data_IF_312567022389
#
_entry.id   IF_312567022389
#
_cell.length_a   1.000
_cell.length_b   1.000
_cell.length_c   1.000
_cell.angle_alpha   90.00
_cell.angle_beta   90.00
_cell.angle_gamma   90.00
#
_symmetry.space_group_name_H-M   'P 1'
#
loop_
_entity.id
_entity.type
_entity.pdbx_description
1 polymer ?
#
# COMPACT_ATOMS: atom_id res chain seq x y z
N UNK A 1 1.38 -6.04 1.32
CA UNK A 1 0.58 -6.96 1.53
C UNK A 1 1.26 -8.72 2.08
N UNK A 2 1.59 -8.98 0.59
CA UNK A 2 1.93 -10.35 0.75
C UNK A 2 3.35 -10.60 1.76
N UNK A 3 4.07 -9.72 2.22
CA UNK A 3 4.87 -10.22 3.54
C UNK A 3 4.21 -10.29 4.74
N UNK A 4 2.91 -9.56 4.87
CA UNK A 4 1.73 -9.36 6.32
C UNK A 4 1.55 -10.81 6.49
N UNK A 5 0.92 -11.53 4.65
CA UNK A 5 0.23 -12.65 4.61
C UNK A 5 1.18 -14.04 5.47
N UNK A 6 2.45 -14.27 5.58
CA UNK A 6 3.17 -14.48 5.85
C UNK A 6 2.89 -15.41 6.69
N UNK A 7 2.48 -14.16 7.71
CA UNK A 7 2.38 -13.86 9.52
C UNK A 7 0.89 -13.97 9.44
N UNK A 8 -0.46 -13.49 9.11
CA UNK A 8 -1.72 -13.59 9.59
C UNK A 8 -2.23 -13.17 8.22
N UNK A 9 -3.68 -13.10 7.86
CA UNK A 9 -4.43 -12.14 6.81
C UNK A 9 -4.34 -10.99 7.46
N UNK A 10 -3.66 -9.83 6.17
CA UNK A 10 -3.73 -8.80 5.82
C UNK A 10 -5.30 -8.05 6.40
N UNK A 11 -5.74 -8.35 6.25
CA UNK A 11 -7.80 -7.97 6.65
C UNK A 11 -8.01 -8.19 8.19
N UNK A 12 -7.33 -8.87 8.94
CA UNK A 12 -7.76 -9.30 10.34
C UNK A 12 -6.75 -8.69 11.12
N UNK A 13 -5.55 -8.11 10.79
CA UNK A 13 -4.67 -7.34 11.84
C UNK A 13 -5.01 -6.22 11.92
N UNK A 14 -5.58 -5.55 11.05
CA UNK A 14 -5.70 -4.23 10.62
C UNK A 14 -6.99 -3.64 11.52
N UNK A 15 -8.01 -4.55 11.91
CA UNK A 15 -9.12 -4.34 13.64
C UNK A 15 -8.33 -4.83 14.55
N UNK A 16 -7.18 -5.51 14.19
CA UNK A 16 -6.68 -6.50 15.93
C UNK A 16 -6.05 -5.23 17.12
N UNK A 17 -6.53 -5.33 17.89
CA UNK A 17 -5.90 -4.54 19.23
C UNK A 17 -5.07 -5.50 20.05
N UNK A 18 -3.90 -5.21 20.75
CA UNK A 18 -3.25 -6.12 21.51
C UNK A 18 -2.96 -7.17 20.37
N UNK A 19 -2.49 -7.76 19.68
CA UNK A 19 -2.31 -9.22 18.56
C UNK A 19 -0.88 -8.66 18.70
N UNK A 20 -0.30 -10.43 18.85
CA UNK A 20 0.92 -10.32 18.81
C UNK A 20 1.08 -11.62 18.01
N UNK A 21 2.00 -12.05 16.75
CA UNK A 21 2.11 -13.16 16.31
C UNK A 21 3.67 -13.61 16.09
N UNK A 22 3.89 -14.88 16.72
CA UNK A 22 5.46 -14.86 16.07
C UNK A 22 5.37 -16.47 15.25
N UNK A 23 6.13 -16.22 14.86
CA UNK A 23 6.92 -17.81 13.67
C UNK A 23 8.28 -18.17 14.16
N UNK A 24 8.27 -19.30 14.81
CA UNK A 24 9.01 -20.14 15.03
C UNK A 24 10.13 -20.77 13.80
N UNK A 25 11.29 -20.57 13.66
CA UNK A 25 12.24 -21.57 13.01
C UNK A 25 11.83 -22.76 12.55
N UNK A 26 11.26 -23.31 13.52
CA UNK A 26 10.94 -24.76 13.65
C UNK A 26 9.80 -24.90 14.44
N UNK A 27 9.06 -26.08 13.84
CA UNK A 27 7.62 -26.43 14.62
C UNK A 27 8.37 -26.63 16.50
N UNK A 28 6.88 -25.42 17.33
CA UNK A 28 7.41 -26.21 18.62
C UNK A 28 7.49 -27.84 18.54
N UNK A 29 8.83 -28.02 19.84
CA UNK A 29 9.14 -29.25 19.81
C UNK A 29 9.51 -29.46 21.14
N UNK A 30 9.09 -28.61 22.18
CA UNK A 30 9.13 -28.31 23.20
C UNK A 30 8.65 -29.68 24.44
N UNK A 31 8.99 -30.03 25.71
CA UNK A 31 8.82 -31.34 26.57
C UNK A 31 7.50 -30.22 27.38
N UNK A 32 7.19 -29.10 27.40
CA UNK A 32 6.40 -28.06 28.18
C UNK A 32 5.55 -27.52 27.35
N UNK A 33 4.32 -27.05 28.07
CA UNK A 33 3.51 -27.31 27.23
C UNK A 33 3.08 -25.45 26.88
N UNK A 34 2.96 -24.98 26.13
CA UNK A 34 2.15 -23.74 25.44
C UNK A 34 2.31 -22.94 26.83
N UNK A 35 3.11 -21.51 26.83
CA UNK A 35 2.68 -20.70 27.90
C UNK A 35 1.04 -20.31 27.67
N UNK A 36 0.54 -20.00 28.90
CA UNK A 36 -0.55 -19.40 29.72
C UNK A 36 -0.81 -18.04 28.55
N UNK A 37 -1.82 -17.90 27.90
CA UNK A 37 -2.12 -16.81 27.09
C UNK A 37 -1.58 -16.92 25.96
N UNK A 38 -0.58 -18.25 25.62
CA UNK A 38 -0.25 -18.74 24.18
C UNK A 38 -1.27 -19.87 23.81
N UNK A 39 -1.09 -19.00 22.17
CA UNK A 39 -2.37 -20.52 21.16
C UNK A 39 -1.38 -20.69 20.15
N UNK A 40 -1.08 -21.88 20.05
CA UNK A 40 -0.02 -22.42 18.85
C UNK A 40 -1.35 -22.89 17.47
N UNK A 41 -0.52 -22.19 16.86
CA UNK A 41 -1.69 -22.49 15.25
C UNK A 41 -1.75 -24.47 15.31
N UNK A 42 -2.20 -24.64 13.74
CA UNK A 42 -2.36 -25.99 13.59
C UNK A 42 -1.17 -26.96 13.05
N UNK A 43 -0.27 -25.46 12.47
CA UNK A 43 1.14 -25.80 11.80
C UNK A 43 2.10 -26.64 12.95
N UNK A 44 1.88 -25.79 14.27
CA UNK A 44 3.39 -26.10 15.52
C UNK A 44 3.98 -24.98 14.90
N UNK A 45 3.69 -23.81 13.91
CA UNK A 45 4.93 -22.98 14.20
C UNK A 45 4.58 -21.64 14.27
N UNK A 46 3.36 -21.36 14.53
CA UNK A 46 2.50 -19.90 14.80
C UNK A 46 2.10 -19.63 16.21
N UNK A 47 2.57 -18.97 16.79
CA UNK A 47 2.27 -18.51 17.81
C UNK A 47 1.17 -17.12 17.97
N UNK A 48 0.07 -17.16 18.72
CA UNK A 48 -0.68 -16.29 18.56
C UNK A 48 -0.84 -15.66 20.05
N UNK A 49 -0.60 -14.40 20.56
CA UNK A 49 -0.65 -13.62 21.92
C UNK A 49 -1.08 -12.98 21.97
N UNK A 50 -1.50 -12.06 23.50
CA UNK A 50 -1.84 -10.89 23.68
C UNK A 50 -0.72 -9.71 24.44
N UNK A 51 -0.24 -8.66 23.88
CA UNK A 51 0.85 -7.90 24.62
C UNK A 51 0.90 -8.20 26.32
N UNK A 52 -0.46 -8.57 26.64
CA UNK A 52 0.36 -8.83 28.00
C UNK A 52 0.97 -10.34 28.61
N UNK A 53 0.28 -10.88 27.66
CA UNK A 53 0.53 -12.43 27.82
C UNK A 53 2.09 -12.63 27.29
N UNK A 54 2.40 -11.90 26.03
CA UNK A 54 3.81 -11.65 25.57
C UNK A 54 4.88 -11.46 26.68
N UNK A 55 4.64 -10.50 27.32
CA UNK A 55 5.63 -9.73 28.47
C UNK A 55 5.57 -10.86 29.42
N UNK A 56 4.19 -11.40 29.87
CA UNK A 56 4.49 -12.20 31.20
C UNK A 56 5.03 -13.72 30.63
N UNK A 57 5.52 -13.95 29.89
CA UNK A 57 6.09 -14.85 29.18
C UNK A 57 6.96 -15.21 28.28
N UNK A 58 7.84 -13.98 28.34
CA UNK A 58 9.35 -13.57 27.95
C UNK A 58 10.16 -14.68 27.95
N UNK A 59 10.18 -15.23 29.36
CA UNK A 59 11.51 -16.41 29.60
C UNK A 59 11.21 -17.51 29.38
N UNK A 60 9.86 -17.52 28.68
CA UNK A 60 9.61 -18.99 28.29
C UNK A 60 9.74 -18.86 26.18
N UNK A 61 9.41 -17.44 25.91
CA UNK A 61 9.65 -17.46 24.46
C UNK A 61 11.23 -17.28 24.04
N UNK A 62 11.81 -16.50 25.13
CA UNK A 62 13.12 -16.48 24.56
C UNK A 62 14.00 -17.59 24.48
N UNK A 63 13.52 -18.95 24.97
CA UNK A 63 13.91 -20.44 24.68
C UNK A 63 14.09 -20.85 23.46
N UNK A 64 12.58 -20.04 22.55
CA UNK A 64 12.81 -20.46 21.22
C UNK A 64 13.44 -19.85 20.33
N UNK A 65 13.00 -19.98 18.77
CA UNK A 65 14.14 -19.33 17.76
C UNK A 65 12.93 -18.53 17.26
N UNK A 66 12.52 -17.33 16.43
CA UNK A 66 11.64 -16.75 15.60
C UNK A 66 11.97 -16.23 14.30
N UNK A 67 11.40 -16.77 13.50
CA UNK A 67 12.07 -16.20 12.01
C UNK A 67 11.10 -14.66 12.37
N UNK A 68 10.49 -14.32 12.20
CA UNK A 68 9.28 -13.58 12.26
C UNK A 68 8.32 -12.97 13.49
N UNK A 69 8.15 -11.55 13.56
CA UNK A 69 6.90 -10.93 14.49
C UNK A 69 6.07 -10.16 13.57
N UNK A 70 5.24 -10.39 14.20
CA UNK A 70 4.15 -9.32 13.65
C UNK A 70 3.17 -8.59 15.29
N UNK A 71 3.01 -7.36 15.55
CA UNK A 71 2.62 -6.62 16.47
C UNK A 71 1.08 -6.25 15.82
N UNK A 72 0.58 -5.92 16.11
CA UNK A 72 -1.06 -5.29 15.52
C UNK A 72 -1.77 -4.55 16.79
N UNK A 73 -2.19 -3.17 16.79
CA UNK A 73 -2.83 -2.34 17.55
C UNK A 73 -2.22 -2.18 18.99
N UNK A 74 -1.00 -2.64 19.16
CA UNK A 74 -0.51 -3.02 20.41
C UNK A 74 0.13 -1.47 20.97
N UNK A 75 0.71 -1.22 22.05
CA UNK A 75 1.61 0.07 22.48
C UNK A 75 2.78 0.70 21.60
N UNK A 76 3.00 1.54 21.52
CA UNK A 76 4.81 1.87 21.12
C UNK A 76 5.83 1.19 22.01
N UNK A 77 6.85 0.36 21.80
CA UNK A 77 7.80 0.53 22.04
C UNK A 77 8.93 1.48 22.97
N UNK A 78 8.57 2.31 22.20
CA UNK A 78 8.91 3.95 22.61
C UNK A 78 8.47 4.34 24.49
N UNK A 79 7.22 3.78 24.16
CA UNK A 79 5.90 4.27 25.41
C UNK A 79 5.76 3.21 26.74
N UNK A 80 6.32 1.79 26.27
CA UNK A 80 6.15 0.67 27.09
C UNK A 80 6.92 0.26 27.28
N UNK A 81 7.94 0.14 28.06
CA UNK A 81 9.56 -0.18 27.89
C UNK A 81 9.22 -2.25 28.70
N UNK A 82 8.16 -2.36 29.05
CA UNK A 82 8.39 -3.96 29.75
C UNK A 82 7.82 -4.65 28.43
N UNK A 83 6.92 -4.34 27.62
CA UNK A 83 7.04 -4.72 26.15
C UNK A 83 8.23 -4.89 24.89
N UNK A 84 8.52 -3.80 24.76
CA UNK A 84 10.20 -3.09 24.74
C UNK A 84 11.17 -4.33 25.02
N UNK A 85 11.80 -4.38 26.43
CA UNK A 85 12.45 -5.15 27.06
C UNK A 85 12.01 -6.95 26.26
N UNK A 86 10.82 -7.20 26.34
CA UNK A 86 10.78 -8.72 25.89
C UNK A 86 10.62 -8.88 24.54
N UNK A 87 10.51 -7.94 23.69
CA UNK A 87 10.66 -7.55 22.40
C UNK A 87 11.75 -7.96 22.04
N UNK A 88 12.82 -7.30 22.57
CA UNK A 88 14.65 -7.40 22.02
C UNK A 88 15.43 -8.39 23.06
N UNK A 89 14.47 -9.28 23.40
CA UNK A 89 15.66 -10.68 23.71
C UNK A 89 14.46 -11.69 23.39
N UNK A 90 12.89 -11.51 23.39
CA UNK A 90 12.53 -12.77 22.38
C UNK A 90 13.24 -12.61 20.70
N UNK A 91 12.64 -11.21 20.07
CA UNK A 91 13.20 -11.25 18.70
C UNK A 91 14.66 -11.11 18.48
N UNK A 92 15.92 -11.28 19.30
CA UNK A 92 16.58 -10.90 19.13
C UNK A 92 16.93 -11.84 17.88
N UNK A 93 16.64 -12.74 17.34
CA UNK A 93 17.60 -12.97 15.86
C UNK A 93 16.24 -13.62 14.65
N UNK A 94 15.30 -12.85 14.98
CA UNK A 94 14.49 -12.45 14.16
C UNK A 94 14.85 -11.63 12.86
N UNK A 95 14.54 -11.97 11.25
CA UNK A 95 14.97 -11.21 10.30
C UNK A 95 13.74 -10.43 10.02
N UNK A 96 12.50 -10.53 9.98
CA UNK A 96 11.47 -9.54 9.68
C UNK A 96 10.39 -9.19 10.83
N UNK A 97 9.84 -7.95 10.97
CA UNK A 97 9.22 -7.25 12.16
C UNK A 97 8.83 -6.54 11.50
N UNK A 98 7.09 -7.10 11.47
CA UNK A 98 5.57 -6.21 11.11
C UNK A 98 5.17 -5.87 12.45
N UNK A 99 4.96 -3.93 12.00
CA UNK A 99 4.35 -3.73 12.94
C UNK A 99 3.00 -2.65 12.38
N UNK A 100 1.76 -3.19 12.38
CA UNK A 100 0.60 -2.95 11.96
C UNK A 100 -0.02 -1.89 13.30
N UNK A 101 -0.63 -0.31 12.91
CA UNK A 101 -0.53 0.59 13.44
C UNK A 101 0.91 1.23 14.41
N UNK A 102 1.58 0.78 13.46
CA UNK A 102 3.17 1.58 14.20
C UNK A 102 2.84 2.85 14.74
N UNK A 103 3.83 3.57 15.92
CA UNK A 103 3.83 4.57 16.72
C UNK A 103 4.88 4.95 16.87
N UNK A 104 5.94 3.85 16.72
CA UNK A 104 7.65 4.35 16.97
C UNK A 104 8.20 4.82 15.65
N UNK A 105 9.23 5.47 15.92
CA UNK A 105 10.19 5.87 15.51
C UNK A 105 11.02 4.84 13.86
N UNK A 106 10.89 5.30 13.20
CA UNK A 106 11.95 3.92 12.03
C UNK A 106 13.41 4.29 12.46
N UNK A 107 14.23 4.63 12.93
CA UNK A 107 15.88 4.79 13.34
C UNK A 107 15.63 4.19 14.82
N UNK A 108 14.75 4.36 15.57
CA UNK A 108 14.68 3.81 16.99
C UNK A 108 14.71 2.07 16.87
N UNK A 109 13.43 2.10 15.72
CA UNK A 109 13.22 0.27 15.68
C UNK A 109 14.98 -0.43 14.98
N UNK A 110 15.20 0.49 14.52
CA UNK A 110 16.35 0.21 13.42
C UNK A 110 17.69 0.18 14.47
N UNK A 111 18.01 0.85 15.44
CA UNK A 111 18.59 0.78 16.56
C UNK A 111 18.40 -0.36 17.56
N UNK A 112 17.00 -0.60 17.79
CA UNK A 112 16.90 -1.51 18.47
C UNK A 112 17.00 -2.85 18.23
N UNK A 113 16.73 -3.11 16.68
CA UNK A 113 16.33 -4.34 16.24
C UNK A 113 17.41 -4.81 14.97
N UNK A 114 18.84 -4.51 15.54
CA UNK A 114 19.96 -4.67 13.93
C UNK A 114 20.12 -5.63 13.48
N UNK A 115 19.67 -7.04 13.92
CA UNK A 115 19.36 -8.03 13.39
C UNK A 115 18.51 -8.45 11.83
N UNK A 116 17.75 -7.40 12.04
CA UNK A 116 16.20 -7.59 11.05
C UNK A 116 16.90 -7.44 9.63
N UNK A 117 16.00 -7.78 8.69
CA UNK A 117 16.47 -7.44 7.21
C UNK A 117 14.82 -7.26 6.52
N UNK A 118 13.39 -6.90 7.50
CA UNK A 118 12.44 -6.69 6.59
C UNK A 118 11.87 -6.02 8.02
N UNK A 119 11.42 -5.27 7.83
CA UNK A 119 11.17 -3.93 8.34
C UNK A 119 9.58 -3.28 7.82
N UNK A 120 8.23 -4.15 8.00
CA UNK A 120 7.05 -3.36 7.47
C UNK A 120 6.41 -2.87 8.21
N UNK A 121 6.18 -1.44 8.40
CA UNK A 121 5.12 -0.65 8.95
C UNK A 121 3.69 -0.55 8.16
N UNK A 122 2.93 -1.34 8.34
CA UNK A 122 1.71 -1.18 7.95
C UNK A 122 1.10 -0.59 8.30
N UNK A 123 0.00 0.43 8.02
CA UNK A 123 -0.95 1.07 8.82
C UNK A 123 0.27 1.98 9.51
N UNK A 124 1.46 2.65 9.20
CA UNK A 124 1.76 3.61 9.71
C UNK A 124 1.44 4.95 10.52
N UNK A 125 0.74 4.62 11.94
CA UNK A 125 0.40 6.28 12.50
C UNK A 125 1.62 7.12 12.65
N UNK A 126 2.92 6.82 12.36
CA UNK A 126 3.88 7.80 13.11
C UNK A 126 4.37 8.73 11.65
N UNK A 127 4.21 9.91 11.73
CA UNK A 127 5.32 10.81 10.79
C UNK A 127 6.34 10.63 11.36
N UNK A 128 6.96 10.38 10.77
CA UNK A 128 8.72 9.93 10.40
C UNK A 128 9.48 11.16 10.69
N UNK A 129 9.20 12.28 11.26
CA UNK A 129 10.46 13.62 11.12
C UNK A 129 11.56 12.92 11.83
N UNK A 130 12.25 14.35 11.66
CA UNK A 130 13.43 14.04 13.03
C UNK A 130 13.56 14.09 14.13
N UNK A 131 14.21 12.97 14.66
CA UNK A 131 13.84 12.81 16.55
C UNK A 131 15.16 14.66 16.98
N UNK A 132 14.22 15.49 17.68
CA UNK A 132 15.37 16.44 18.05
C UNK A 132 16.42 16.52 18.53
N UNK A 133 16.71 15.19 18.82
CA UNK A 133 18.27 15.37 19.10
C UNK A 133 18.69 13.87 18.37
N UNK A 134 20.21 14.03 17.72
CA UNK A 134 21.23 12.96 17.38
C UNK A 134 20.80 12.57 15.76
N UNK A 135 21.29 13.20 15.03
CA UNK A 135 22.80 12.57 13.33
C UNK A 135 23.60 11.75 14.84
N UNK A 136 23.41 10.72 15.66
CA UNK A 136 24.54 9.82 15.77
C UNK A 136 24.61 9.06 14.83
N UNK A 137 25.97 9.34 13.81
CA UNK A 137 26.19 8.50 12.92
C UNK A 137 26.26 6.96 14.02
N UNK A 138 25.56 6.20 14.36
CA UNK A 138 25.98 5.16 15.39
C UNK A 138 27.32 4.67 15.01
N UNK A 139 28.28 4.47 16.19
CA UNK A 139 29.48 3.69 16.64
C UNK A 139 29.41 2.33 16.40
N UNK A 140 29.28 1.67 15.17
CA UNK A 140 29.69 0.43 15.28
C UNK A 140 29.08 -0.68 15.03
N UNK A 141 27.34 -0.34 15.24
CA UNK A 141 26.57 -1.55 14.91
C UNK A 141 25.86 -1.10 13.39
N UNK A 142 26.45 -1.92 12.51
CA UNK A 142 25.48 -1.61 11.00
C UNK A 142 24.49 -2.69 11.47
N UNK A 143 23.65 -2.15 10.80
CA UNK A 143 22.14 -2.90 11.00
C UNK A 143 21.88 -3.33 9.30
N UNK A 144 21.49 -5.11 9.67
CA UNK A 144 21.22 -6.01 8.51
C UNK A 144 20.18 -5.45 7.54
N UNK A 145 19.36 -4.60 7.83
CA UNK A 145 18.27 -4.29 7.70
C UNK A 145 18.27 -4.05 5.83
N UNK A 146 17.41 -4.41 4.77
CA UNK A 146 17.29 -4.77 3.35
C UNK A 146 16.26 -3.98 3.08
N UNK A 147 15.34 -3.96 3.85
CA UNK A 147 13.72 -3.70 2.89
C UNK A 147 13.20 -2.52 4.40
N UNK A 148 12.60 -1.52 3.27
CA UNK A 148 11.71 -0.90 4.33
C UNK A 148 10.46 -0.63 4.10
N UNK A 149 9.52 -0.91 4.45
CA UNK A 149 8.29 -1.37 3.18
C UNK A 149 6.88 -0.87 4.15
N UNK A 150 6.00 -0.34 3.69
CA UNK A 150 4.62 -0.35 4.43
C UNK A 150 3.93 0.93 4.12
N UNK A 151 2.70 1.50 4.61
CA UNK A 151 2.09 2.34 4.43
C UNK A 151 1.65 3.34 5.45
N UNK A 152 1.05 4.65 4.55
CA UNK A 152 0.46 5.64 5.71
C UNK A 152 -0.83 5.96 5.48
N UNK A 153 -2.33 5.00 5.45
CA UNK A 153 -3.22 5.20 4.89
C UNK A 153 -4.25 6.31 5.80
N UNK A 154 -3.48 6.70 6.81
CA UNK A 154 -4.07 7.70 7.64
C UNK A 154 -4.13 8.87 6.66
N UNK A 155 -2.73 9.78 6.26
CA UNK A 155 -2.40 10.33 4.62
C UNK A 155 -2.89 10.08 3.71
N UNK A 156 -3.59 8.97 4.02
CA UNK A 156 -4.24 8.70 2.10
C UNK A 156 -2.94 8.13 1.52
N UNK A 157 -2.06 7.44 1.86
CA UNK A 157 -0.60 7.42 1.23
C UNK A 157 -0.64 5.96 1.13
N UNK A 158 -0.03 5.22 -0.05
CA UNK A 158 0.14 3.61 -0.24
C UNK A 158 1.63 3.50 -0.12
N UNK A 159 2.15 4.53 0.36
CA UNK A 159 4.10 4.23 0.89
C UNK A 159 4.31 5.32 2.28
N UNK A 160 5.17 5.01 2.62
CA UNK A 160 6.18 5.49 4.14
C UNK A 160 6.11 7.12 3.64
N UNK A 161 5.47 8.26 4.91
CA UNK A 161 5.70 9.40 4.81
C UNK A 161 7.30 9.46 5.55
N UNK A 162 8.35 9.06 5.47
CA UNK A 162 9.63 9.76 5.58
C UNK A 162 10.22 10.96 5.56
N UNK A 163 10.97 11.35 6.31
CA UNK A 163 11.46 12.63 6.26
C UNK A 163 12.63 12.80 5.23
N UNK A 164 13.26 13.74 4.54
CA UNK A 164 14.70 13.82 3.89
C UNK A 164 15.57 13.14 4.53
N UNK A 165 15.96 13.74 6.25
CA UNK A 165 16.98 13.39 6.96
C UNK A 165 16.72 11.77 7.48
N UNK A 166 15.49 11.28 7.78
CA UNK A 166 15.22 10.21 8.11
C UNK A 166 16.04 9.32 6.84
N UNK A 167 15.56 9.58 5.92
CA UNK A 167 16.00 8.67 4.58
C UNK A 167 17.39 8.59 4.74
N UNK A 168 17.97 9.44 4.37
CA UNK A 168 19.39 9.94 4.73
C UNK A 168 20.00 8.67 6.26
N UNK A 169 19.36 9.41 7.27
CA UNK A 169 19.67 8.58 8.16
C UNK A 169 19.64 6.89 7.84
N UNK A 170 18.53 6.55 7.33
CA UNK A 170 18.67 4.84 6.86
C UNK A 170 19.59 4.56 5.80
N UNK A 171 19.87 5.70 4.91
CA UNK A 171 20.82 4.89 3.90
C UNK A 171 22.26 5.04 4.73
N UNK A 172 22.79 6.03 5.50
CA UNK A 172 23.75 6.17 6.42
C UNK A 172 24.23 4.40 7.30
N UNK A 173 23.27 4.39 7.98
CA UNK A 173 23.11 3.62 8.99
C UNK A 173 22.89 1.84 8.23
N UNK A 174 22.05 1.65 7.79
CA UNK A 174 22.16 0.74 6.74
C UNK A 174 22.70 -0.07 5.58
N UNK A 175 23.80 -0.62 5.19
CA UNK A 175 24.50 -0.53 4.28
C UNK A 175 24.04 -1.18 3.51
N UNK A 176 23.26 -2.83 3.96
CA UNK A 176 22.69 -3.63 2.81
C UNK A 176 21.52 -3.27 2.56
N UNK A 177 20.85 -1.93 2.76
CA UNK A 177 19.67 -1.45 2.60
C UNK A 177 19.05 -1.39 0.75
N UNK A 178 18.40 -2.24 0.04
CA UNK A 178 17.98 -2.33 -1.23
C UNK A 178 16.83 -1.80 -1.44
N UNK A 179 15.65 -1.57 -0.71
CA UNK A 179 14.66 -1.46 -1.24
C UNK A 179 13.78 -0.14 0.10
N UNK A 180 13.10 0.65 -0.19
CA UNK A 180 12.55 1.72 0.84
C UNK A 180 11.25 2.03 0.01
N UNK A 181 10.10 2.09 0.85
CA UNK A 181 8.80 2.22 -0.04
C UNK A 181 8.40 3.96 0.73
N UNK A 182 8.76 4.52 0.13
CA UNK A 182 8.78 6.37 0.21
C UNK A 182 9.19 7.01 -0.83
N UNK A 183 8.67 8.21 -0.74
CA UNK A 183 9.57 8.87 -2.08
C UNK A 183 10.56 9.77 -1.51
N UNK A 184 11.58 9.49 -2.98
CA UNK A 184 13.23 9.37 -3.03
C UNK A 184 13.65 10.66 -3.89
N UNK A 185 13.26 11.31 -3.89
CA UNK A 185 13.54 12.55 -4.69
C UNK A 185 13.97 13.70 -4.55
N UNK A 186 14.17 13.50 -3.03
CA UNK A 186 15.28 14.55 -2.60
C UNK A 186 16.56 14.06 -2.32
N UNK A 187 16.43 12.66 -2.44
CA UNK A 187 17.92 11.37 -2.08
C UNK A 187 18.14 12.08 -3.18
N UNK A 188 17.64 12.10 -4.30
CA UNK A 188 18.15 11.67 -5.83
C UNK A 188 18.91 12.98 -6.02
N UNK A 189 18.27 14.18 -5.36
CA UNK A 189 19.00 15.46 -5.41
C UNK A 189 19.95 15.77 -5.02
N UNK A 190 19.73 15.62 -3.75
CA UNK A 190 21.01 15.10 -2.84
C UNK A 190 22.56 14.42 -3.72
N UNK A 191 22.05 13.39 -4.07
CA UNK A 191 23.15 12.56 -4.82
C UNK A 191 23.72 13.13 -5.65
N UNK A 192 23.21 14.18 -6.47
CA UNK A 192 24.00 15.28 -7.53
C UNK A 192 24.91 15.71 -7.06
N UNK A 193 26.37 15.14 -7.40
CA UNK A 193 27.34 16.03 -6.98
C UNK A 193 27.77 17.91 -7.22
N UNK A 194 26.68 18.29 -8.18
CA UNK A 194 26.47 19.75 -8.45
C UNK A 194 25.66 20.08 -7.16
N UNK A 195 24.51 19.90 -6.80
CA UNK A 195 23.85 19.89 -5.59
C UNK A 195 23.99 19.77 -4.63
N UNK A 196 24.98 18.78 -4.23
CA UNK A 196 24.84 18.53 -2.95
C UNK A 196 26.04 18.82 -1.86
N UNK A 197 26.45 20.25 -2.11
CA UNK A 197 27.72 20.65 -1.73
C UNK A 197 28.91 20.01 -0.68
N UNK A 198 28.74 18.45 -0.43
CA UNK A 198 29.14 17.80 0.75
C UNK A 198 30.31 16.72 -0.13
N UNK A 199 31.13 16.85 -0.22
CA UNK A 199 32.51 16.38 0.01
C UNK A 199 32.32 14.56 0.28
N UNK A 200 32.05 13.76 -0.42
CA UNK A 200 31.11 12.35 -0.56
C UNK A 200 30.36 11.58 -1.10
N UNK A 201 29.37 12.42 -1.63
CA UNK A 201 28.14 12.15 -1.72
C UNK A 201 27.31 11.43 -1.32
N UNK A 202 26.04 10.32 -1.46
CA UNK A 202 25.23 9.88 -0.52
C UNK A 202 25.78 8.34 -1.66
N UNK A 203 26.09 7.37 -0.61
CA UNK A 203 25.95 6.17 -1.32
C UNK A 203 25.17 5.77 -2.00
N UNK A 204 25.20 5.32 -3.55
CA UNK A 204 24.25 5.60 -4.42
C UNK A 204 23.73 4.07 -4.17
N UNK A 205 21.85 4.37 -4.26
CA UNK A 205 21.05 3.17 -3.97
C UNK A 205 21.41 2.14 -5.37
N UNK A 206 22.18 1.07 -5.98
CA UNK A 206 22.68 0.77 -6.61
C UNK A 206 21.88 -0.81 -6.96
N UNK A 207 21.13 -1.27 -5.94
CA UNK A 207 19.87 -2.59 -6.15
C UNK A 207 18.41 -2.40 -5.92
N UNK A 208 17.95 -1.18 -5.88
CA UNK A 208 16.31 -0.99 -5.82
C UNK A 208 15.70 -1.16 -6.96
N UNK A 209 15.09 -2.37 -6.75
CA UNK A 209 13.72 -3.03 -7.82
C UNK A 209 12.69 -2.20 -7.91
N UNK A 210 12.46 -1.35 -6.91
CA UNK A 210 10.87 -0.18 -6.58
C UNK A 210 11.71 1.03 -6.16
N UNK A 211 11.00 2.40 -6.67
CA UNK A 211 11.39 3.79 -6.98
C UNK A 211 10.42 4.45 -6.67
N UNK A 212 10.07 5.25 -5.96
CA UNK A 212 8.89 6.23 -5.04
C UNK A 212 9.51 7.47 -5.65
N UNK A 213 8.49 8.55 -6.51
CA UNK A 213 9.06 9.49 -7.13
C UNK A 213 7.93 10.69 -6.83
N UNK A 214 8.19 11.51 -6.56
CA UNK A 214 7.51 12.47 -5.91
C UNK A 214 6.15 11.70 -4.72
N UNK A 215 4.78 12.15 -3.98
CA UNK A 215 4.35 11.71 -3.37
C UNK A 215 2.94 12.58 -3.43
N UNK A 216 1.70 11.41 -3.49
CA UNK A 216 0.41 12.33 -3.29
C UNK A 216 -0.50 11.41 -2.49
N UNK A 217 -1.46 11.88 -1.99
CA UNK A 217 -2.57 11.57 -1.06
C UNK A 217 -3.94 10.90 -1.56
N UNK A 218 -4.51 10.39 -1.03
CA UNK A 218 -5.63 10.11 -1.12
C UNK A 218 -6.99 10.65 -0.23
N UNK A 219 -8.02 11.25 -0.58
CA UNK A 219 -9.03 12.00 0.22
C UNK A 219 -9.97 11.12 0.40
N UNK A 220 -10.54 10.68 1.76
CA UNK A 220 -11.30 10.14 2.20
C UNK A 220 -12.73 10.10 0.86
N UNK A 221 -12.76 11.18 0.27
CA UNK A 221 -14.27 11.16 -0.25
C UNK A 221 -13.87 10.64 -1.87
N UNK A 222 -12.32 10.23 -1.75
CA UNK A 222 -12.07 9.65 -2.98
C UNK A 222 -10.83 10.38 -4.06
N UNK A 223 -11.05 11.79 -4.29
CA UNK A 223 -9.79 12.73 -4.93
C UNK A 223 -8.68 12.12 -4.31
N UNK A 224 -7.72 11.99 -5.39
CA UNK A 224 -6.59 12.13 -5.59
C UNK A 224 -5.49 13.43 -6.08
N UNK A 225 -4.71 13.54 -4.73
CA UNK A 225 -4.17 14.90 -5.40
C UNK A 225 -2.47 14.44 -5.11
N UNK A 226 -1.51 15.78 -5.60
CA UNK A 226 -0.31 15.41 -5.79
C UNK A 226 0.18 16.34 -4.34
N UNK A 227 1.20 15.88 -3.72
CA UNK A 227 1.65 16.82 -2.39
C UNK A 227 3.26 17.34 -3.54
N UNK A 228 3.84 16.25 -4.05
CA UNK A 228 5.45 16.94 -4.36
C UNK A 228 5.21 16.04 -5.35
N UNK A 229 5.74 16.37 -6.60
CA UNK A 229 5.86 16.40 -8.27
C UNK A 229 7.16 16.29 -8.06
N UNK A 230 8.09 15.16 -9.20
CA UNK A 230 9.16 15.41 -9.92
C UNK A 230 9.49 16.02 -11.09
N UNK A 231 10.51 16.63 -11.47
CA UNK A 231 11.18 17.00 -12.94
C UNK A 231 11.81 16.23 -13.73
N UNK A 232 12.04 16.56 -14.63
CA UNK A 232 12.72 15.37 -15.92
C UNK A 232 14.31 15.44 -15.61
N UNK A 233 14.55 16.43 -14.68
CA UNK A 233 16.26 16.40 -13.74
C UNK A 233 16.17 15.04 -13.13
N UNK A 234 15.02 15.33 -12.34
CA UNK A 234 14.77 13.76 -11.27
C UNK A 234 15.06 12.77 -12.28
N UNK A 235 14.42 12.17 -12.81
CA UNK A 235 14.12 10.93 -13.82
C UNK A 235 15.40 10.88 -14.40
N UNK A 236 16.04 11.63 -14.97
CA UNK A 236 17.60 11.77 -15.54
C UNK A 236 18.73 11.37 -14.70
N UNK A 237 18.55 11.81 -13.60
CA UNK A 237 19.30 11.54 -12.49
C UNK A 237 19.15 10.02 -11.60
N UNK A 238 17.93 9.87 -11.63
CA UNK A 238 17.28 8.22 -10.68
C UNK A 238 18.06 7.22 -12.56
N UNK A 239 17.75 7.43 -13.44
CA UNK A 239 17.79 6.53 -14.34
C UNK A 239 19.19 5.72 -14.11
N UNK A 240 20.34 6.44 -14.10
CA UNK A 240 21.70 5.51 -13.91
C UNK A 240 22.05 4.74 -12.71
N UNK A 241 21.14 5.15 -11.40
CA UNK A 241 21.32 5.32 -10.12
C UNK A 241 20.39 3.56 -10.15
N UNK A 242 19.22 3.44 -10.88
CA UNK A 242 18.57 2.38 -10.13
C UNK A 242 18.24 1.46 -12.06
N UNK A 243 19.18 0.97 -12.19
CA UNK A 243 19.30 -0.13 -13.58
C UNK A 243 18.79 -1.14 -13.61
N UNK A 244 18.31 -1.44 -12.34
CA UNK A 244 17.44 -2.87 -12.14
C UNK A 244 16.35 -2.64 -12.08
N UNK A 245 15.77 -1.45 -12.12
CA UNK A 245 14.34 -0.63 -12.03
C UNK A 245 13.50 -1.43 -12.62
N UNK A 246 12.28 -2.38 -11.73
CA UNK A 246 11.15 -3.03 -12.28
C UNK A 246 10.01 -2.20 -11.88
N UNK A 247 9.43 -1.40 -11.01
CA UNK A 247 8.50 -0.87 -10.42
C UNK A 247 8.98 0.61 -10.22
N UNK A 248 7.94 1.04 -11.05
CA UNK A 248 8.17 2.58 -11.26
C UNK A 248 6.77 3.20 -10.78
N UNK A 249 6.53 3.96 -9.13
CA UNK A 249 5.36 5.48 -8.53
C UNK A 249 6.27 6.43 -8.93
N UNK A 250 5.24 7.13 -9.82
CA UNK A 250 5.93 8.76 -10.18
C UNK A 250 4.53 9.57 -9.94
N UNK A 251 4.80 10.71 -9.41
CA UNK A 251 3.96 11.76 -9.62
C UNK A 251 4.51 12.87 -10.38
N UNK A 252 3.85 13.32 -11.52
CA UNK A 252 4.40 14.42 -12.49
C UNK A 252 3.58 15.40 -12.40
N UNK A 253 4.30 16.58 -13.08
CA UNK A 253 3.26 17.74 -13.10
C UNK A 253 3.75 18.60 -14.91
N UNK A 254 4.59 17.76 -15.53
CA UNK A 254 4.71 18.25 -17.30
C UNK A 254 4.98 16.75 -17.80
N UNK A 255 4.75 17.06 -19.28
CA UNK A 255 4.67 15.94 -20.46
C UNK A 255 6.38 15.78 -20.80
N UNK A 256 6.96 16.40 -20.17
CA UNK A 256 8.60 16.34 -20.72
C UNK A 256 8.86 15.49 -19.34
N UNK A 257 8.79 15.63 -17.90
CA UNK A 257 9.21 14.59 -17.04
C UNK A 257 8.24 13.26 -17.45
N UNK A 258 7.32 13.11 -17.97
CA UNK A 258 6.22 11.86 -18.09
C UNK A 258 7.27 11.09 -19.35
N UNK A 259 7.42 12.07 -20.01
CA UNK A 259 8.30 11.59 -21.39
C UNK A 259 10.27 10.98 -21.14
N UNK A 260 10.56 11.36 -20.33
CA UNK A 260 11.78 10.63 -19.66
C UNK A 260 11.60 9.54 -18.64
N UNK A 261 10.24 8.96 -18.26
CA UNK A 261 10.05 7.80 -17.85
C UNK A 261 10.46 6.61 -18.59
N UNK A 262 10.21 7.54 -19.99
CA UNK A 262 10.69 6.30 -21.86
C UNK A 262 12.50 6.23 -21.42
N UNK A 263 13.06 6.75 -20.43
CA UNK A 263 14.29 6.30 -20.69
C UNK A 263 14.82 5.82 -19.22
N UNK A 264 14.03 4.79 -18.26
CA UNK A 264 13.96 3.49 -18.01
C UNK A 264 13.90 2.39 -18.71
N UNK A 265 14.53 1.11 -18.46
CA UNK A 265 14.79 -0.32 -19.84
C UNK A 265 13.50 -0.88 -18.61
N UNK A 266 13.65 -1.32 -17.56
CA UNK A 266 13.11 -2.83 -17.43
C UNK A 266 11.96 -2.75 -16.58
N UNK A 267 10.89 -1.51 -16.51
CA UNK A 267 9.60 -1.35 -15.90
C UNK A 267 9.06 -2.33 -16.30
N UNK A 268 7.80 -2.91 -15.04
CA UNK A 268 6.72 -3.91 -15.53
C UNK A 268 5.73 -3.58 -14.61
N UNK A 269 5.92 -3.03 -13.49
CA UNK A 269 5.28 -2.21 -12.73
C UNK A 269 4.87 -0.62 -12.91
N UNK A 270 4.24 0.15 -13.55
CA UNK A 270 4.32 1.58 -13.10
C UNK A 270 2.71 2.21 -12.83
N UNK A 271 3.22 3.34 -12.03
CA UNK A 271 2.14 4.27 -11.36
C UNK A 271 2.76 5.34 -11.76
N UNK A 272 1.48 6.13 -12.25
CA UNK A 272 1.62 7.81 -12.45
C UNK A 272 0.93 8.57 -12.21
N UNK A 273 0.96 9.64 -11.42
CA UNK A 273 -0.06 10.65 -10.80
C UNK A 273 0.66 12.05 -11.87
N UNK A 274 -0.48 12.27 -12.37
CA UNK A 274 -0.72 13.44 -13.12
C UNK A 274 -1.01 14.84 -12.15
N UNK A 275 -0.03 15.91 -12.03
CA UNK A 275 -0.67 16.99 -10.83
C UNK A 275 -1.91 17.57 -11.05
N UNK A 276 -2.53 18.00 -9.53
CA UNK A 276 -3.80 18.53 -10.02
C UNK A 276 -3.70 20.09 -10.59
N UNK A 277 -2.99 20.81 -10.41
CA UNK A 277 -2.88 21.72 -10.59
C UNK A 277 -2.48 22.18 -12.24
N UNK A 278 -3.01 21.23 -13.27
CA UNK A 278 -2.94 20.97 -13.94
C UNK A 278 -4.07 20.43 -14.83
N UNK A 279 -4.55 20.94 -16.15
CA UNK A 279 -5.58 20.01 -17.20
C UNK A 279 -4.84 18.64 -16.99
N UNK A 280 -6.04 17.51 -17.28
CA UNK A 280 -5.71 15.53 -17.09
C UNK A 280 -4.73 15.78 -18.22
N UNK A 281 -3.62 14.65 -17.70
CA UNK A 281 -2.94 14.74 -18.59
C UNK A 281 -3.49 14.00 -20.08
N UNK A 282 -3.11 14.57 -21.14
CA UNK A 282 -3.72 13.15 -22.63
C UNK A 282 -3.30 12.11 -22.70
N UNK A 283 -3.81 11.20 -22.81
CA UNK A 283 -3.56 9.85 -22.75
C UNK A 283 -2.74 9.60 -24.36
N UNK A 284 -2.87 10.50 -25.32
CA UNK A 284 -2.29 10.59 -26.33
C UNK A 284 -1.18 10.70 -26.38
N UNK A 285 0.10 9.98 -27.53
CA UNK A 285 1.70 10.77 -27.44
C UNK A 285 2.39 9.77 -26.33
N UNK A 286 2.65 10.63 -24.98
CA UNK A 286 3.17 9.92 -24.36
C UNK A 286 3.39 9.26 -23.19
N UNK A 287 1.98 8.80 -22.14
CA UNK A 287 1.46 7.78 -21.83
C UNK A 287 1.64 6.15 -22.97
N UNK A 288 1.35 6.41 -24.10
CA UNK A 288 1.00 5.52 -25.02
C UNK A 288 2.86 4.63 -25.49
N UNK A 289 3.41 5.72 -25.93
CA UNK A 289 5.15 5.48 -26.12
C UNK A 289 5.26 4.88 -24.47
N UNK A 290 4.74 5.12 -23.52
CA UNK A 290 5.67 4.07 -22.46
C UNK A 290 4.59 2.93 -22.24
N UNK A 291 3.17 2.68 -22.40
CA UNK A 291 2.99 0.91 -22.68
C UNK A 291 3.13 0.52 -24.32
N UNK A 292 4.02 0.97 -25.17
CA UNK A 292 4.38 0.41 -26.29
C UNK A 292 5.90 0.13 -25.65
N UNK A 293 6.87 0.71 -24.57
CA UNK A 293 8.29 0.17 -24.39
C UNK A 293 8.15 -0.73 -23.56
N UNK A 294 7.30 -0.66 -22.07
CA UNK A 294 7.51 -1.67 -21.02
C UNK A 294 6.47 -2.40 -21.53
N UNK A 295 6.71 -3.44 -21.51
CA UNK A 295 6.25 -4.91 -20.62
C UNK A 295 5.48 -4.92 -19.47
N UNK A 296 4.50 -4.25 -19.45
CA UNK A 296 3.54 -3.99 -18.24
C UNK A 296 2.58 -4.98 -17.24
N UNK A 297 3.11 -5.49 -16.32
CA UNK A 297 2.32 -6.57 -15.28
C UNK A 297 1.60 -5.65 -14.62
N UNK A 298 1.76 -4.28 -14.36
CA UNK A 298 0.78 -3.78 -13.54
C UNK A 298 0.69 -2.65 -13.79
N UNK A 299 -0.13 -1.66 -14.60
CA UNK A 299 -0.26 -0.19 -14.61
C UNK A 299 -1.47 0.81 -13.49
N UNK A 300 -1.13 1.59 -13.35
CA UNK A 300 -1.93 2.25 -12.48
C UNK A 300 -1.68 4.16 -12.93
N UNK A 301 -3.18 4.56 -13.38
CA UNK A 301 -3.01 6.22 -14.41
C UNK A 301 -3.48 6.45 -13.24
N UNK A 302 -3.55 7.97 -12.69
CA UNK A 302 -4.36 8.76 -12.22
C UNK A 302 -3.98 10.32 -12.41
N UNK A 303 -5.39 10.79 -12.73
CA UNK A 303 -5.58 12.25 -14.00
C UNK A 303 -5.07 12.13 -15.18
N UNK A 304 -5.29 11.05 -15.70
CA UNK A 304 -5.71 11.07 -17.01
C UNK A 304 -6.55 10.88 -17.69
N UNK A 305 -6.53 11.67 -19.39
CA UNK A 305 -7.69 12.32 -20.42
C UNK A 305 -7.72 11.06 -21.00
N UNK A 306 -9.44 10.68 -21.77
CA UNK A 306 -9.30 9.73 -23.28
C UNK A 306 -8.66 8.68 -23.16
N UNK A 307 -8.43 8.18 -21.67
CA UNK A 307 -8.19 6.37 -21.75
C UNK A 307 -8.79 5.57 -23.00
N UNK A 308 -7.67 5.09 -23.52
CA UNK A 308 -8.24 4.58 -24.45
C UNK A 308 -7.89 2.67 -24.40
N UNK A 309 -8.63 1.86 -23.82
CA UNK A 309 -8.94 0.57 -23.27
C UNK A 309 -8.29 -0.24 -24.29
N UNK A 310 -8.64 -0.30 -25.27
CA UNK A 310 -7.96 -0.88 -26.42
C UNK A 310 -6.82 -1.21 -26.93
N UNK A 311 -6.45 0.52 -26.86
CA UNK A 311 -5.04 0.63 -26.68
C UNK A 311 -3.89 -0.08 -25.59
N UNK A 312 -4.38 0.05 -24.55
CA UNK A 312 -3.85 -0.86 -23.40
C UNK A 312 -3.92 -2.18 -23.09
N UNK A 313 -4.82 -2.56 -23.60
CA UNK A 313 -5.04 -4.19 -23.74
C UNK A 313 -4.36 -4.73 -25.14
N UNK A 314 -3.83 -3.69 -26.28
CA UNK A 314 -3.64 -4.21 -27.08
C UNK A 314 -1.74 -3.92 -26.96
N UNK A 315 -1.17 -3.54 -25.89
CA UNK A 315 0.58 -3.43 -25.28
C UNK A 315 0.59 -4.08 -24.12
N UNK A 316 -0.43 -4.02 -24.02
CA UNK A 316 -0.20 -4.34 -22.02
C UNK A 316 -0.92 -6.00 -22.42
N UNK A 317 -0.62 -6.81 -22.89
CA UNK A 317 -1.27 -7.99 -22.99
C UNK A 317 -1.44 -9.06 -21.83
N UNK A 318 -0.23 -8.68 -20.98
CA UNK A 318 0.17 -9.43 -19.60
C UNK A 318 -0.41 -8.86 -18.27
N UNK A 319 -1.04 -7.83 -18.48
CA UNK A 319 -1.34 -6.86 -17.27
C UNK A 319 -2.34 -7.86 -16.32
N UNK A 320 -1.72 -7.81 -15.18
CA UNK A 320 -2.54 -8.52 -14.03
C UNK A 320 -2.91 -7.32 -13.16
N UNK A 321 -2.90 -6.05 -13.27
CA UNK A 321 -3.63 -5.22 -12.61
C UNK A 321 -3.77 -3.97 -13.44
N UNK A 322 -5.15 -3.46 -13.64
CA UNK A 322 -5.31 -2.68 -14.17
C UNK A 322 -5.92 -1.47 -13.12
N UNK A 323 -5.14 0.06 -13.20
CA UNK A 323 -6.12 1.03 -12.28
C UNK A 323 -6.16 2.56 -12.62
N UNK A 324 -7.35 2.82 -12.63
CA UNK A 324 -7.87 4.37 -13.16
C UNK A 324 -8.45 5.04 -12.16
N UNK A 325 -7.62 6.06 -11.41
CA UNK A 325 -8.09 7.29 -10.60
C UNK A 325 -8.02 8.43 -11.00
N UNK A 326 -9.86 8.89 -10.95
CA UNK A 326 -9.58 10.29 -11.85
C UNK A 326 -9.52 10.59 -12.78
N UNK A 327 -9.28 9.08 -13.98
CA UNK A 327 -9.06 9.45 -15.12
C UNK A 327 -10.51 9.28 -15.78
N UNK A 328 -10.32 9.89 -17.25
CA UNK A 328 -11.89 10.30 -18.20
C UNK A 328 -11.22 9.11 -19.12
N UNK A 329 -12.09 7.93 -19.15
CA UNK A 329 -11.97 6.84 -20.21
C UNK A 329 -12.88 7.01 -21.40
N UNK A 330 -12.20 6.97 -22.57
CA UNK A 330 -13.04 6.88 -23.62
C UNK A 330 -13.87 6.27 -23.58
N UNK A 331 -14.85 6.59 -23.94
CA UNK A 331 -16.66 5.75 -24.77
C UNK A 331 -16.13 5.42 -26.08
N UNK A 332 -15.95 3.83 -25.79
CA UNK A 332 -15.52 2.91 -26.23
C UNK A 332 -16.18 1.62 -26.13
N UNK A 333 -16.41 1.11 -27.42
CA UNK A 333 -16.58 -0.86 -27.08
C UNK A 333 -15.44 -1.32 -27.98
N UNK A 334 -15.20 -2.03 -26.83
CA UNK A 334 -13.69 -2.74 -27.32
C UNK A 334 -13.73 -4.04 -27.00
N UNK A 335 -13.48 -5.07 -28.09
CA UNK A 335 -13.53 -6.05 -27.94
C UNK A 335 -12.25 -7.31 -27.55
N UNK A 336 -11.11 -6.29 -27.40
CA UNK A 336 -9.89 -6.77 -27.04
C UNK A 336 -10.01 -7.35 -25.29
N UNK A 337 -9.74 -8.42 -25.01
CA UNK A 337 -9.49 -9.24 -23.79
C UNK A 337 -8.40 -8.78 -22.98
N UNK A 338 -8.59 -8.73 -21.62
CA UNK A 338 -7.46 -8.72 -20.12
C UNK A 338 -7.59 -10.47 -20.22
N UNK A 339 -6.69 -10.98 -20.88
CA UNK A 339 -6.80 -12.73 -20.20
C UNK A 339 -6.12 -13.09 -19.02
N UNK A 340 -5.19 -12.17 -18.30
CA UNK A 340 -4.44 -11.85 -17.19
C UNK A 340 -5.06 -11.38 -16.47
N UNK A 341 -6.04 -10.68 -16.22
CA UNK A 341 -5.98 -9.37 -15.37
C UNK A 341 -6.95 -9.67 -14.01
N UNK A 342 -6.29 -9.69 -13.13
CA UNK A 342 -6.53 -10.46 -11.37
C UNK A 342 -7.52 -8.98 -10.54
N UNK A 343 -6.80 -7.92 -11.42
CA UNK A 343 -7.24 -6.52 -9.97
C UNK A 343 -7.61 -5.74 -10.98
N UNK A 344 -8.56 -5.17 -10.93
CA UNK A 344 -8.94 -3.54 -11.61
C UNK A 344 -9.92 -2.74 -10.41
N UNK A 345 -9.60 -1.39 -10.39
CA UNK A 345 -9.55 -0.51 -9.96
C UNK A 345 -10.29 0.33 -10.95
N UNK A 346 -11.03 1.20 -10.76
CA UNK A 346 -12.47 2.02 -11.85
C UNK A 346 -12.68 3.04 -10.99
N UNK A 347 -11.95 4.46 -11.36
CA UNK A 347 -12.96 5.76 -10.26
C UNK A 347 -13.85 6.12 -11.37
N UNK A 348 -14.14 7.56 -11.19
CA UNK A 348 -15.24 8.28 -11.38
C UNK A 348 -15.63 8.23 -12.73
N UNK A 349 -14.58 8.72 -13.82
CA UNK A 349 -15.29 9.15 -15.01
C UNK A 349 -15.03 7.50 -16.19
N UNK A 350 -16.07 6.83 -16.28
CA UNK A 350 -16.56 5.73 -17.28
C UNK A 350 -17.66 5.78 -17.23
N UNK A 351 -18.14 5.69 -18.42
CA UNK A 351 -19.36 4.95 -19.23
C UNK A 351 -20.32 3.89 -18.64
N UNK A 352 -21.50 3.69 -18.30
CA UNK A 352 -21.91 2.10 -17.92
C UNK A 352 -21.73 1.29 -18.96
N UNK A 353 -21.74 1.69 -20.14
CA UNK A 353 -21.24 0.61 -21.63
C UNK A 353 -19.77 -0.04 -21.24
N UNK A 354 -18.79 1.31 -21.13
CA UNK A 354 -17.50 0.70 -21.34
C UNK A 354 -17.07 0.10 -20.04
N UNK A 355 -17.62 0.42 -18.81
CA UNK A 355 -17.33 -0.17 -17.62
C UNK A 355 -17.90 -1.96 -17.88
N UNK A 356 -19.18 -1.96 -18.35
CA UNK A 356 -19.94 -3.47 -18.58
C UNK A 356 -19.01 -4.38 -19.81
N UNK A 357 -18.69 -3.26 -20.97
CA UNK A 357 -17.39 -4.30 -22.01
C UNK A 357 -16.37 -4.46 -21.18
N UNK A 358 -15.43 -3.74 -20.05
CA UNK A 358 -14.18 -4.00 -19.49
C UNK A 358 -14.59 -5.30 -18.46
N UNK A 359 -15.76 -4.86 -17.43
CA UNK A 359 -15.81 -6.32 -16.99
C UNK A 359 -16.19 -6.90 -17.62
N UNK A 360 -16.47 -7.48 -18.70
CA UNK A 360 -17.20 -8.55 -19.46
C UNK A 360 -15.57 -9.01 -20.29
N UNK A 361 -14.45 -8.34 -20.48
CA UNK A 361 -13.53 -8.15 -21.19
C UNK A 361 -12.21 -8.90 -20.02
N UNK A 362 -13.02 -9.30 -18.41
CA UNK A 362 -11.80 -9.65 -17.61
C UNK A 362 -12.40 -10.96 -16.74
N UNK A 363 -11.90 -11.76 -17.49
CA UNK A 363 -12.65 -13.40 -16.96
C UNK A 363 -12.25 -14.33 -15.82
N UNK A 364 -10.69 -13.75 -15.33
CA UNK A 364 -9.87 -14.27 -14.32
C UNK A 364 -9.90 -12.89 -13.23
N UNK A 365 -10.66 -11.37 -12.96
CA UNK A 365 -10.83 -11.34 -12.03
C UNK A 365 -11.16 -11.64 -11.13
N UNK A 366 -10.55 -11.17 -9.94
CA UNK A 366 -10.62 -11.58 -8.59
C UNK A 366 -10.85 -10.62 -7.45
N UNK A 367 -10.31 -9.34 -7.70
CA UNK A 367 -10.87 -8.25 -6.92
C UNK A 367 -10.90 -7.03 -7.97
N UNK A 368 -12.19 -6.44 -7.91
CA UNK A 368 -12.86 -5.36 -8.48
C UNK A 368 -13.37 -4.10 -7.23
N UNK A 369 -12.69 -2.94 -7.65
CA UNK A 369 -12.32 -1.55 -6.91
C UNK A 369 -13.08 -0.76 -7.71
N UNK A 370 -13.94 -0.15 -6.76
CA UNK A 370 -14.90 1.07 -8.01
C UNK A 370 -15.01 2.34 -6.87
N UNK A 371 -14.44 3.40 -7.37
CA UNK A 371 -13.76 4.26 -6.62
C UNK A 371 -14.65 5.66 -6.37
N UNK A 372 -16.00 5.42 -6.88
CA UNK A 372 -16.45 6.40 -6.62
C UNK A 372 -17.98 6.68 -6.64
N UNK A 373 -18.77 7.00 -6.20
CA UNK A 373 -20.49 6.97 -6.15
C UNK A 373 -21.07 6.50 -7.52
N UNK A 374 -20.50 7.49 -8.73
CA UNK A 374 -21.13 7.22 -10.02
C UNK A 374 -20.78 6.01 -10.78
N UNK A 375 -19.14 5.44 -10.33
CA UNK A 375 -19.30 3.84 -10.71
C UNK A 375 -19.51 2.99 -10.30
N UNK A 376 -20.01 3.43 -8.73
CA UNK A 376 -20.86 2.27 -8.21
C UNK A 376 -22.22 1.95 -8.47
N UNK A 377 -22.96 3.35 -8.64
CA UNK A 377 -24.23 2.98 -8.77
C UNK A 377 -24.12 2.59 -10.69
N UNK A 378 -23.49 2.77 -11.43
CA UNK A 378 -23.49 2.12 -12.86
C UNK A 378 -22.97 0.84 -12.90
N UNK A 379 -22.33 0.20 -12.12
CA UNK A 379 -22.06 -1.25 -11.34
C UNK A 379 -23.64 -2.11 -10.65
N UNK A 380 -23.90 -1.14 -9.98
CA UNK A 380 -25.11 -1.51 -9.22
C UNK A 380 -26.61 -1.57 -10.07
N UNK A 381 -26.61 -0.84 -11.22
CA UNK A 381 -28.07 -0.76 -11.77
C UNK A 381 -28.40 -2.02 -12.39
N UNK A 382 -29.66 -2.03 -12.08
CA UNK A 382 -30.45 -3.48 -12.50
C UNK A 382 -30.23 -3.69 -13.97
N UNK A 383 -31.06 -2.38 -14.64
CA UNK A 383 -31.04 -2.05 -16.09
C UNK A 383 -30.00 -2.94 -16.89
N UNK A 384 -28.92 -2.57 -16.31
CA UNK A 384 -28.06 -3.39 -17.40
C UNK A 384 -27.87 -4.69 -17.13
N UNK A 385 -27.57 -5.49 -18.21
CA UNK A 385 -27.41 -7.14 -17.97
C UNK A 385 -25.76 -7.05 -17.98
N UNK A 386 -25.00 -7.33 -16.67
CA UNK A 386 -24.06 -7.76 -15.98
C UNK A 386 -23.31 -8.95 -16.35
N UNK A 387 -21.94 -9.08 -16.93
CA UNK A 387 -21.22 -9.79 -17.08
C UNK A 387 -21.24 -10.75 -15.63
N UNK A 388 -21.13 -11.96 -15.65
CA UNK A 388 -21.18 -13.35 -14.67
C UNK A 388 -19.38 -13.10 -14.15
N UNK A 389 -19.44 -12.52 -12.68
CA UNK A 389 -18.22 -12.15 -12.56
C UNK A 389 -17.53 -13.48 -11.29
N UNK A 390 -17.42 -14.19 -11.79
CA UNK A 390 -17.50 -15.84 -11.22
C UNK A 390 -16.37 -16.53 -10.12
N UNK A 391 -15.50 -15.32 -10.30
CA UNK A 391 -13.76 -15.52 -9.93
C UNK A 391 -13.64 -14.45 -8.97
N UNK A 392 -14.53 -13.45 -8.60
CA UNK A 392 -14.50 -11.98 -8.25
C UNK A 392 -14.50 -12.58 -6.33
N UNK A 393 -13.44 -12.36 -5.78
CA UNK A 393 -13.47 -13.06 -4.67
C UNK A 393 -13.24 -11.46 -3.54
N UNK A 394 -13.39 -10.47 -3.72
CA UNK A 394 -12.91 -8.96 -3.05
C UNK A 394 -13.65 -8.23 -3.68
N UNK A 395 -14.58 -7.80 -3.37
CA UNK A 395 -15.38 -5.98 -4.33
C UNK A 395 -15.22 -5.18 -2.83
N UNK A 396 -14.61 -4.00 -3.78
CA UNK A 396 -14.71 -2.70 -3.17
C UNK A 396 -15.41 -1.54 -3.69
N UNK A 397 -16.18 -1.07 -2.36
CA UNK A 397 -17.48 -0.53 -3.10
C UNK A 397 -17.15 1.35 -2.13
N UNK A 398 -16.28 2.19 -3.11
CA UNK A 398 -15.57 3.58 -2.38
C UNK A 398 -17.21 4.34 -2.27
N UNK A 399 -18.17 3.75 -1.48
CA UNK A 399 -19.28 5.27 -1.48
C UNK A 399 -20.10 4.96 -0.62
N UNK A 400 -20.66 6.19 0.34
CA UNK A 400 -21.14 6.42 1.38
C UNK A 400 -22.45 6.37 0.77
N UNK A 401 -22.98 7.00 -0.41
CA UNK A 401 -24.23 6.61 -0.58
C UNK A 401 -25.12 6.00 -0.23
N UNK A 402 -26.63 6.18 -0.30
CA UNK A 402 -27.32 4.81 0.21
C UNK A 402 -27.60 4.30 -0.54
N UNK A 403 -28.49 2.80 -0.04
CA UNK A 403 -28.71 1.75 -1.50
C UNK A 403 -30.03 2.67 -2.60
N UNK A 404 -30.52 3.30 -1.72
CA UNK A 404 -31.82 4.25 -2.81
C UNK A 404 -30.98 5.38 -4.05
N UNK A 405 -29.92 6.12 -3.31
CA UNK A 405 -29.40 7.43 -3.82
C UNK A 405 -28.51 6.63 -5.03
N UNK A 406 -27.99 5.48 -4.72
CA UNK A 406 -27.29 4.22 -5.98
C UNK A 406 -28.10 3.80 -6.84
N UNK A 407 -29.40 4.03 -6.60
CA UNK A 407 -30.59 3.44 -7.51
C UNK A 407 -30.62 2.38 -7.81
N UNK A 408 -30.32 1.77 -6.37
CA UNK A 408 -29.90 0.23 -6.53
C UNK A 408 -31.67 -0.19 -5.43
N UNK A 409 -31.94 -1.66 -5.47
CA UNK A 409 -32.94 -2.65 -4.51
C UNK A 409 -32.53 -3.46 -3.68
N UNK A 410 -33.22 -4.18 -3.32
CA UNK A 410 -33.05 -5.13 -1.86
C UNK A 410 -32.44 -6.64 -3.56
N UNK A 411 -33.08 -6.50 -4.43
CA UNK A 411 -33.68 -7.57 -5.46
C UNK A 411 -32.10 -7.32 -6.32
N UNK A 412 -31.91 -6.14 -6.59
CA UNK A 412 -30.72 -5.68 -7.16
C UNK A 412 -29.32 -6.37 -7.03
N UNK A 413 -28.74 -6.35 -5.75
CA UNK A 413 -28.51 -6.64 -4.65
C UNK A 413 -28.67 -8.15 -4.80
N UNK A 414 -29.46 -8.65 -4.86
CA UNK A 414 -29.98 -10.40 -4.83
C UNK A 414 -29.11 -10.89 -5.59
N UNK A 415 -29.46 -10.28 -6.93
CA UNK A 415 -28.83 -10.77 -8.31
C UNK A 415 -27.62 -10.38 -8.73
N UNK A 416 -27.22 -9.40 -7.71
CA UNK A 416 -25.42 -9.49 -8.08
C UNK A 416 -24.99 -10.09 -7.22
N UNK A 417 -24.98 -11.08 -6.02
CA UNK A 417 -24.85 -12.05 -4.94
C UNK A 417 -24.66 -13.20 -6.08
N UNK A 418 -25.66 -13.44 -6.54
CA UNK A 418 -25.81 -14.57 -7.86
C UNK A 418 -24.69 -14.59 -8.87
N UNK A 419 -24.05 -13.14 -8.87
CA UNK A 419 -23.03 -13.86 -10.31
C UNK A 419 -21.57 -12.91 -9.77
N UNK A 420 -21.93 -13.21 -8.57
CA UNK A 420 -19.85 -13.33 -7.53
C UNK A 420 -19.98 -14.15 -6.14
N UNK A 421 -20.22 -15.67 -7.13
CA UNK A 421 -20.38 -16.93 -6.15
C UNK A 421 -19.06 -17.22 -5.64
N UNK A 422 -18.16 -16.58 -5.73
CA UNK A 422 -16.88 -16.45 -5.20
C UNK A 422 -16.39 -15.68 -4.27
N UNK A 423 -17.58 -14.19 -3.93
CA UNK A 423 -17.44 -13.23 -3.08
C UNK A 423 -16.95 -13.92 -1.76
N UNK A 424 -16.17 -13.16 -1.42
CA UNK A 424 -15.46 -13.83 0.59
C UNK A 424 -15.13 -12.04 0.89
N UNK A 425 -14.68 -10.97 0.52
CA UNK A 425 -14.96 -9.81 1.11
C UNK A 425 -15.21 -8.80 0.32
N UNK A 426 -16.47 -7.92 0.93
CA UNK A 426 -16.92 -6.92 0.48
C UNK A 426 -16.54 -6.02 1.39
N UNK A 427 -15.73 -4.71 0.74
CA UNK A 427 -15.21 -3.20 1.58
C UNK A 427 -16.37 -1.87 1.54
N UNK A 428 -16.89 -1.12 2.17
CA UNK A 428 -17.85 -0.17 1.92
C UNK A 428 -18.07 0.67 2.74
N UNK A 429 -18.50 1.66 3.07
CA UNK A 429 -18.86 3.01 3.57
C UNK A 429 -20.05 2.97 4.16
N UNK A 430 -21.38 2.28 3.10
CA UNK A 430 -22.50 2.55 2.63
C UNK A 430 -22.96 1.65 3.80
N UNK A 431 -23.51 2.04 4.88
CA UNK A 431 -24.05 1.56 5.91
C UNK A 431 -25.34 0.75 5.22
N UNK A 432 -25.88 1.16 4.39
CA UNK A 432 -26.99 0.11 4.07
C UNK A 432 -27.15 -0.98 3.14
N UNK A 433 -25.54 -0.52 2.11
CA UNK A 433 -24.85 -1.81 1.66
C UNK A 433 -24.24 -2.76 2.57
N UNK A 434 -23.90 -2.47 3.51
CA UNK A 434 -23.20 -2.83 4.70
C UNK A 434 -24.25 -4.24 5.58
N UNK A 435 -25.39 -3.56 5.58
CA UNK A 435 -26.29 -4.27 6.18
C UNK A 435 -26.98 -5.16 5.24
N UNK A 436 -27.33 -4.58 4.05
CA UNK A 436 -28.14 -6.13 2.82
C UNK A 436 -26.44 -7.08 3.12
N UNK A 437 -25.15 -6.59 3.33
CA UNK A 437 -24.77 -8.21 3.06
C UNK A 437 -24.36 -9.11 4.31
N UNK A 438 -24.43 -8.19 5.66
CA UNK A 438 -24.45 -8.70 6.84
C UNK A 438 -25.81 -9.76 6.67
N UNK A 439 -26.70 -9.86 6.14
CA UNK A 439 -28.26 -10.40 6.11
C UNK A 439 -28.01 -11.35 4.67
N UNK A 440 -27.33 -11.04 3.92
CA UNK A 440 -28.00 -12.24 3.04
C UNK A 440 -26.71 -12.95 2.41
N UNK A 441 -25.36 -12.28 2.78
CA UNK A 441 -24.08 -13.30 2.47
C UNK A 441 -23.24 -13.42 4.00
N UNK A 442 -24.03 -14.13 4.83
CA UNK A 442 -23.32 -14.60 6.00
C UNK A 442 -21.81 -14.85 5.80
N UNK A 443 -21.14 -15.75 4.80
CA UNK A 443 -20.25 -15.55 4.89
C UNK A 443 -19.19 -14.79 3.74
N UNK A 444 -19.78 -13.84 3.56
CA UNK A 444 -18.53 -12.96 3.25
C UNK A 444 -18.39 -11.85 4.58
N UNK A 445 -16.77 -11.70 4.58
CA UNK A 445 -16.66 -10.52 5.30
C UNK A 445 -17.13 -9.02 5.16
N UNK A 446 -17.14 -8.09 6.06
CA UNK A 446 -17.17 -7.04 5.87
C UNK A 446 -15.89 -6.13 6.05
N UNK A 447 -15.50 -5.00 5.61
CA UNK A 447 -14.74 -4.39 6.21
C UNK A 447 -14.78 -2.70 5.73
N UNK A 448 -14.98 -1.53 6.51
CA UNK A 448 -14.80 -0.07 5.97
C UNK A 448 -13.64 0.18 4.82
N UNK A 449 -13.81 1.12 4.45
CA UNK A 449 -13.05 0.94 2.63
C UNK A 449 -11.45 1.70 3.10
N UNK A 450 -11.58 2.99 4.31
CA UNK A 450 -10.53 3.04 4.96
C UNK A 450 -10.23 2.30 6.81
N UNK A 451 -9.32 2.44 6.51
CA UNK A 451 -8.81 1.67 8.35
C UNK A 451 -9.19 2.75 9.70
N UNK A 452 -10.40 2.66 10.13
CA UNK A 452 -10.85 2.85 11.32
C UNK A 452 -10.01 3.74 12.29
N UNK A 453 -8.99 2.46 12.47
CA UNK A 453 -7.87 2.85 13.44
C UNK A 453 -7.06 4.00 13.36
N UNK A 454 -6.93 4.47 12.12
CA UNK A 454 -5.69 5.26 11.10
C UNK A 454 -6.48 6.55 11.18
N UNK A 455 -7.83 6.60 11.13
CA UNK A 455 -8.58 7.57 10.90
C UNK A 455 -8.69 8.24 12.71
N UNK A 456 -9.23 7.53 13.22
CA UNK A 456 -9.39 7.60 15.03
C UNK A 456 -8.15 8.62 15.64
N UNK A 457 -6.97 7.46 15.44
CA UNK A 457 -6.05 7.58 16.33
C UNK A 457 -4.74 8.44 15.84
N UNK A 458 -4.24 8.64 14.05
CA UNK A 458 -3.14 9.40 13.52
C UNK A 458 -3.40 10.50 14.51
N UNK A 459 -4.18 11.32 14.29
CA UNK A 459 -4.69 12.85 14.56
C UNK A 459 -4.01 13.12 16.46
N UNK A 460 -3.98 12.01 17.21
CA UNK A 460 -3.76 12.11 18.71
C UNK A 460 -2.43 12.21 19.00
N UNK A 461 -1.41 11.65 18.34
CA UNK A 461 0.11 11.08 17.91
C UNK A 461 0.50 12.34 18.93
N UNK A 462 0.52 13.07 17.91
CA UNK A 462 1.31 14.48 18.38
C UNK A 462 0.22 15.88 17.87
N UNK A 463 0.82 16.92 18.08
CA UNK A 463 -0.32 18.49 17.46
C UNK A 463 0.77 18.22 15.76
N UNK A 464 1.75 17.91 15.89
CA UNK A 464 2.07 18.04 14.34
C UNK A 464 1.53 17.27 13.24
N UNK A 465 1.02 15.58 13.76
CA UNK A 465 -0.19 14.87 13.53
C UNK A 465 -1.23 15.35 13.36
N UNK A 466 -1.77 16.33 14.03
CA UNK A 466 -3.09 16.81 13.94
C UNK A 466 -3.11 18.11 12.85
N UNK A 467 -1.98 18.85 13.12
CA UNK A 467 -2.21 20.27 11.91
C UNK A 467 -1.70 19.20 10.22
N UNK A 468 -1.20 18.21 10.19
CA UNK A 468 -0.98 17.70 9.12
C UNK A 468 -1.92 16.91 8.56
N UNK A 469 -2.84 16.35 9.71
CA UNK A 469 -3.95 15.70 9.19
C UNK A 469 -5.19 17.18 8.72
N UNK A 470 -5.35 17.77 9.36
CA UNK A 470 -6.25 18.74 9.06
C UNK A 470 -5.74 19.66 7.71
N UNK A 471 -4.71 19.49 7.43
CA UNK A 471 -4.09 20.16 6.21
C UNK A 471 -4.55 19.49 4.88
N UNK A 472 -4.18 18.42 5.18
CA UNK A 472 -4.70 16.91 3.89
C UNK A 472 -6.52 16.79 3.94
N UNK A 473 -6.86 16.80 5.29
CA UNK A 473 -8.56 16.68 4.70
C UNK A 473 -9.19 18.17 4.53
N UNK A 474 -8.26 19.25 4.71
CA UNK A 474 -8.60 20.92 3.73
C UNK A 474 -8.23 20.49 2.85
N UNK A 475 -7.53 19.76 1.83
CA UNK A 475 -7.06 19.89 0.50
C UNK A 475 -5.77 21.03 0.66
N UNK A 476 -5.21 21.50 1.33
CA UNK A 476 -4.54 22.85 1.22
C UNK A 476 -3.44 22.36 1.54
N UNK A 477 -2.16 20.99 1.35
CA UNK A 477 -1.02 21.02 1.07
C UNK A 477 -0.07 20.89 0.35
#
# INVERSE_FOLDING_TARGET
MDKVAELANPDDVVDAQDLVVLKLDRPWSGPHAVPAGCVLDSSSQRITTNQKSFVANKDNLTKQRFSAALFAGCSAFATYTALSNAAVEVLKKAETLVLVHNRDLVMDLVQRFPGLRLLVLMHDLRLQTEAKHRLDVCGKRSSRLRQVVGTAPALGMDHLFLCPVTLISLLANCDMLCEIQAPMEEVISLSNPLLSGHPGGLPPFKTGQELILGSHAELPDGPRFAIEHVSAEHIATAQPLYVNLKRLTVTVASRETLARIADFEHIRRLSITFSADAPLCPFGGHVVRLLKKFDLDELSLCRVDQVQLSIVARFCKDLRSLAFSCCNVSNETFSNSFPKLERLSVGRHISSSTLRSLLAACPNLTRLELASDDTCAAFLDRRSSRPALANVMRLVLKTAWTVEDLGTDADALRSLLKSLPALRHVETDSYGLRLFFENYASHVRLSWTGCVVCTAEFPKVSELQELAWTAILSGKV
#
